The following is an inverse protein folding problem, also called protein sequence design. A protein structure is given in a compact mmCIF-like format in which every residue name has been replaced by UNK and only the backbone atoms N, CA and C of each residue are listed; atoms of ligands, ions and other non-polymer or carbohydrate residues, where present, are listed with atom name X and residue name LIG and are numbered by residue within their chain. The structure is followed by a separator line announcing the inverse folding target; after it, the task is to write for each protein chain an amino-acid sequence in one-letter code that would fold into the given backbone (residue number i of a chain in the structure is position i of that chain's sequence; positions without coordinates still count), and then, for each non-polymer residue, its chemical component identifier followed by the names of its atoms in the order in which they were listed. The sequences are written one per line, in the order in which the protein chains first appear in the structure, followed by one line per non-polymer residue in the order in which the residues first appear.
data_IF_144712245238
#
_entry.id   IF_144712245238
#
_cell.length_a   1.000
_cell.length_b   1.000
_cell.length_c   1.000
_cell.angle_alpha   90.00
_cell.angle_beta   90.00
_cell.angle_gamma   90.00
#
_symmetry.space_group_name_H-M   'P 1'
#
loop_
_entity.id
_entity.type
_entity.pdbx_description
1 polymer ?
#
# COMPACT_ATOMS: atom_id res chain seq x y z
N UNK A 1 0.46 -82.45 -6.44
CA UNK A 1 -0.76 -81.82 -7.02
C UNK A 1 -0.47 -80.26 -7.20
N UNK A 2 -1.46 -80.09 -8.90
CA UNK A 2 -1.17 -78.92 -9.59
C UNK A 2 -1.50 -77.74 -8.59
N UNK A 3 -1.10 -76.37 -9.12
CA UNK A 3 -1.09 -75.48 -8.94
C UNK A 3 -2.77 -74.76 -9.32
N UNK A 4 -3.54 -74.11 -8.50
CA UNK A 4 -4.42 -72.90 -8.44
C UNK A 4 -4.33 -71.98 -8.25
N UNK A 5 -3.96 -70.76 -8.80
CA UNK A 5 -4.28 -69.64 -8.36
C UNK A 5 -5.54 -69.10 -7.70
N UNK A 6 -5.52 -68.14 -6.99
CA UNK A 6 -6.41 -66.94 -7.14
C UNK A 6 -5.58 -65.41 -6.38
N UNK A 7 -5.67 -64.45 -7.04
CA UNK A 7 -5.40 -62.81 -6.76
C UNK A 7 -5.78 -62.43 -6.08
N UNK A 8 -5.90 -61.67 -4.71
CA UNK A 8 -6.62 -60.35 -4.32
C UNK A 8 -6.39 -59.41 -4.00
N UNK A 9 -6.38 -58.81 -4.99
CA UNK A 9 -6.16 -57.42 -4.96
C UNK A 9 -7.22 -56.10 -4.69
N UNK A 10 -6.42 -56.08 -3.55
CA UNK A 10 -7.72 -54.86 -2.57
C UNK A 10 -6.64 -53.46 -2.78
N UNK A 11 -7.01 -52.72 -3.82
CA UNK A 11 -6.21 -51.34 -3.93
C UNK A 11 -6.73 -50.62 -3.30
N UNK A 12 -5.79 -50.27 -2.49
CA UNK A 12 -6.10 -48.55 -1.35
C UNK A 12 -6.29 -47.55 -2.27
N UNK A 13 -7.47 -46.52 -2.08
CA UNK A 13 -7.66 -45.81 -3.01
C UNK A 13 -7.33 -44.35 -2.02
N UNK A 14 -6.28 -43.67 -1.95
CA UNK A 14 -5.67 -42.72 -2.09
C UNK A 14 -6.75 -41.51 -2.35
N UNK A 15 -7.67 -40.72 -1.44
CA UNK A 15 -8.88 -40.14 -2.14
C UNK A 15 -7.54 -38.56 -1.84
N UNK A 16 -7.05 -38.47 -2.61
CA UNK A 16 -6.34 -36.81 -1.88
C UNK A 16 -7.64 -35.72 -2.08
N UNK A 17 -8.12 -35.47 -0.94
CA UNK A 17 -8.90 -34.36 -1.24
C UNK A 17 -7.93 -32.84 -1.26
N UNK A 18 -7.48 -32.48 -2.66
CA UNK A 18 -7.14 -31.23 -2.98
C UNK A 18 -8.15 -29.87 -2.91
N UNK A 19 -7.74 -29.68 -1.27
CA UNK A 19 -8.72 -28.35 -1.01
C UNK A 19 -7.47 -26.97 -1.83
N UNK A 20 -8.79 -26.73 -2.69
CA UNK A 20 -8.08 -25.57 -3.83
C UNK A 20 -8.56 -24.59 -2.80
N UNK A 21 -7.52 -23.68 -2.35
CA UNK A 21 -7.84 -22.22 -1.88
C UNK A 21 -7.75 -21.58 -2.68
N UNK A 22 -9.03 -20.68 -2.64
CA UNK A 22 -9.14 -19.70 -3.96
C UNK A 22 -9.01 -18.74 -2.50
N UNK A 23 -7.84 -18.22 -2.88
CA UNK A 23 -7.67 -16.51 -3.03
C UNK A 23 -6.45 -15.88 -3.20
N UNK A 24 -6.52 -15.69 -4.35
CA UNK A 24 -4.93 -15.02 -4.97
C UNK A 24 -5.54 -13.95 -3.77
N UNK A 25 -4.78 -13.22 -3.16
CA UNK A 25 -4.42 -11.99 -2.10
C UNK A 25 -4.39 -11.21 -3.38
N UNK A 26 -5.27 -10.69 -3.87
CA UNK A 26 -5.00 -9.45 -4.89
C UNK A 26 -4.35 -8.31 -3.42
N UNK A 27 -3.25 -7.95 -3.57
CA UNK A 27 -2.36 -7.12 -3.44
C UNK A 27 -3.32 -5.89 -3.84
N UNK A 28 -4.09 -5.03 -3.50
CA UNK A 28 -4.92 -3.65 -4.32
C UNK A 28 -3.45 -2.87 -4.93
N UNK A 29 -3.66 -3.21 -5.90
CA UNK A 29 -2.39 -2.11 -6.82
C UNK A 29 -2.20 -0.92 -6.15
N UNK A 30 -1.72 -0.52 -5.31
CA UNK A 30 -1.97 0.47 -4.26
C UNK A 30 -2.26 1.87 -4.29
N UNK A 31 -3.05 2.41 -3.84
CA UNK A 31 -3.75 3.90 -3.59
C UNK A 31 -2.92 4.57 -3.00
N UNK A 32 -1.31 4.73 -2.86
CA UNK A 32 -0.60 5.62 -2.31
C UNK A 32 -0.46 6.98 -2.60
N UNK A 33 0.15 7.21 -1.63
CA UNK A 33 0.27 8.76 -1.59
C UNK A 33 1.11 9.30 -0.40
N UNK A 34 2.08 10.12 -0.75
CA UNK A 34 3.55 10.31 0.56
C UNK A 34 2.90 11.60 0.93
N UNK A 35 2.55 11.14 1.92
CA UNK A 35 2.58 12.29 3.00
C UNK A 35 3.78 13.17 3.64
N UNK A 36 5.09 13.20 3.49
CA UNK A 36 6.04 13.94 3.68
C UNK A 36 7.18 12.81 4.11
N UNK A 37 8.02 13.66 5.10
CA UNK A 37 9.48 12.90 5.23
C UNK A 37 9.60 12.37 6.54
N UNK A 38 10.23 11.35 7.01
CA UNK A 38 10.87 11.53 8.79
C UNK A 38 12.43 12.05 8.68
N UNK A 39 12.70 12.52 9.49
CA UNK A 39 13.71 13.34 9.85
C UNK A 39 14.76 12.47 10.17
N UNK A 40 15.96 12.63 10.19
CA UNK A 40 16.94 11.45 11.14
C UNK A 40 16.71 11.07 12.96
N UNK A 41 16.11 12.34 13.23
CA UNK A 41 15.75 12.12 14.48
C UNK A 41 13.79 11.32 14.77
N UNK A 42 13.73 11.30 13.71
CA UNK A 42 12.32 10.33 13.59
C UNK A 42 11.31 11.21 14.11
N UNK A 43 11.81 12.45 13.12
CA UNK A 43 10.42 13.14 13.49
C UNK A 43 9.70 13.70 12.02
N UNK A 44 8.17 13.94 11.93
CA UNK A 44 7.46 13.95 10.58
C UNK A 44 7.98 15.60 10.12
N UNK A 45 8.55 15.26 9.30
CA UNK A 45 9.18 16.63 8.87
C UNK A 45 10.09 16.59 7.80
N UNK A 46 9.74 17.40 6.36
CA UNK A 46 8.60 18.15 6.16
C UNK A 46 7.15 17.37 5.84
N UNK A 47 6.42 18.17 5.80
CA UNK A 47 5.00 17.71 5.83
C UNK A 47 4.81 17.63 4.44
N UNK A 48 3.64 17.07 3.63
CA UNK A 48 3.88 17.64 2.17
C UNK A 48 2.28 18.75 2.57
N UNK A 49 2.22 19.20 1.70
CA UNK A 49 0.93 20.24 2.05
C UNK A 49 -0.47 19.99 1.20
N UNK A 50 -1.59 20.46 1.92
CA UNK A 50 -2.92 19.32 1.73
C UNK A 50 -2.92 18.29 2.39
N UNK A 51 -2.02 18.03 3.13
CA UNK A 51 -1.98 16.36 4.03
C UNK A 51 -2.44 16.73 5.36
N UNK A 52 -3.77 16.46 6.28
CA UNK A 52 -3.88 16.47 7.45
C UNK A 52 -4.03 15.03 7.67
N UNK A 53 -3.08 14.46 8.91
CA UNK A 53 -3.13 12.69 9.13
C UNK A 53 -3.89 13.46 10.83
N UNK A 54 -5.14 12.50 10.80
CA UNK A 54 -5.97 11.71 11.96
C UNK A 54 -5.36 10.73 12.67
N UNK A 55 -5.85 11.12 14.26
CA UNK A 55 -5.42 10.38 15.42
C UNK A 55 -6.98 9.41 15.16
N UNK A 56 -6.57 8.14 16.41
CA UNK A 56 -7.76 7.45 15.87
C UNK A 56 -8.85 8.79 16.60
N UNK A 57 -8.51 9.44 17.45
CA UNK A 57 -9.89 10.07 18.36
C UNK A 57 -10.10 11.07 17.19
N UNK A 58 -9.88 11.67 16.06
CA UNK A 58 -10.15 12.37 15.31
C UNK A 58 -9.20 13.33 15.10
N UNK A 59 -8.81 13.99 16.35
CA UNK A 59 -7.52 14.73 15.64
C UNK A 59 -6.47 15.44 15.13
N UNK A 60 -6.60 15.99 14.46
CA UNK A 60 -5.12 16.54 13.47
C UNK A 60 -3.73 16.56 14.25
N UNK A 61 -2.91 15.78 13.09
CA UNK A 61 -1.44 15.33 14.23
C UNK A 61 -0.59 16.64 13.54
N UNK A 62 -0.09 17.44 13.99
CA UNK A 62 0.76 18.36 14.40
C UNK A 62 2.09 17.99 14.22
N UNK A 63 2.34 17.05 15.06
CA UNK A 63 3.65 16.63 14.98
C UNK A 63 3.85 14.87 15.56
N UNK A 64 4.15 14.33 14.69
CA UNK A 64 4.57 12.77 15.00
C UNK A 64 6.33 12.42 15.50
N UNK A 65 6.15 11.57 15.97
CA UNK A 65 7.20 10.37 15.73
C UNK A 65 7.16 9.52 14.93
N UNK A 66 7.74 8.10 14.17
CA UNK A 66 7.80 7.15 13.47
C UNK A 66 6.48 6.41 13.85
N UNK A 67 6.33 5.83 15.87
CA UNK A 67 5.49 5.13 16.17
C UNK A 67 4.15 5.92 16.28
N UNK A 68 4.27 7.12 16.19
CA UNK A 68 2.37 7.41 16.31
C UNK A 68 2.22 7.52 14.86
N UNK A 69 2.98 8.02 13.95
CA UNK A 69 2.47 7.79 12.70
C UNK A 69 1.89 6.39 11.80
N UNK A 70 2.83 5.61 12.37
CA UNK A 70 1.95 4.15 12.45
C UNK A 70 0.83 3.78 13.04
N UNK A 71 0.61 4.97 13.91
CA UNK A 71 -1.13 4.45 14.31
C UNK A 71 -1.94 5.24 13.57
N UNK A 72 -1.94 5.74 12.60
CA UNK A 72 -2.75 6.63 11.73
C UNK A 72 -3.87 5.83 10.92
N UNK A 73 -5.25 6.15 10.89
CA UNK A 73 -5.95 5.28 10.24
C UNK A 73 -6.98 6.21 10.09
N UNK A 74 -6.89 8.05 9.77
CA UNK A 74 -8.11 8.63 8.91
C UNK A 74 -6.54 9.95 8.59
N UNK A 75 -7.22 10.60 7.19
CA UNK A 75 -6.52 11.14 6.46
C UNK A 75 -7.58 12.28 5.84
N UNK A 76 -7.06 13.78 6.04
CA UNK A 76 -8.11 14.77 5.19
C UNK A 76 -7.40 15.24 4.30
N UNK A 77 -7.38 15.02 2.98
CA UNK A 77 -7.24 16.29 1.95
C UNK A 77 -7.50 17.39 1.25
N UNK A 78 -6.92 18.36 1.75
CA UNK A 78 -7.06 19.51 1.54
C UNK A 78 -6.54 20.03 -0.21
N UNK A 79 -6.02 19.44 -0.80
CA UNK A 79 -5.21 20.14 -2.25
C UNK A 79 -5.28 18.20 -2.45
N UNK A 80 -5.63 18.12 -4.14
CA UNK A 80 -5.27 16.87 -4.43
C UNK A 80 -3.66 16.01 -3.92
N UNK A 81 -4.25 14.61 -4.35
CA UNK A 81 -2.40 14.02 -3.86
C UNK A 81 -2.66 13.05 -4.93
N UNK A 82 -1.35 12.78 -5.43
CA UNK A 82 -1.17 12.21 -6.82
C UNK A 82 -0.80 10.94 -6.02
N UNK A 83 -1.59 9.82 -6.59
CA UNK A 83 -1.64 8.23 -6.64
C UNK A 83 -0.15 7.59 -7.05
N UNK A 84 0.30 6.77 -6.19
CA UNK A 84 1.29 5.98 -6.81
C UNK A 84 1.17 4.74 -6.55
N UNK A 85 1.87 3.63 -6.91
CA UNK A 85 1.55 2.22 -6.42
C UNK A 85 2.38 2.52 -4.78
N UNK A 86 2.35 1.52 -4.05
CA UNK A 86 2.76 1.53 -2.98
C UNK A 86 4.21 1.07 -3.06
N UNK A 87 5.54 1.55 -2.27
CA UNK A 87 6.58 0.77 -2.18
C UNK A 87 6.51 0.34 -1.31
N UNK A 88 6.51 0.52 -0.01
CA UNK A 88 6.39 0.15 1.20
C UNK A 88 7.71 0.31 1.92
N UNK A 89 8.85 -0.97 2.34
CA UNK A 89 9.56 -0.67 2.74
C UNK A 89 11.30 -0.70 1.78
N UNK A 90 10.71 -0.75 0.70
CA UNK A 90 11.88 -0.90 -0.32
C UNK A 90 12.30 0.31 -1.03
N UNK A 91 13.38 0.38 -1.43
CA UNK A 91 14.28 1.37 -1.78
C UNK A 91 13.78 2.03 -3.13
N UNK A 92 13.80 3.42 -3.03
CA UNK A 92 13.32 4.00 -4.27
C UNK A 92 13.98 3.66 -5.31
N UNK A 93 13.27 3.69 -6.44
CA UNK A 93 14.10 3.60 -8.23
C UNK A 93 14.51 4.44 -8.51
N UNK A 94 15.75 4.76 -9.21
CA UNK A 94 15.80 6.62 -9.49
C UNK A 94 15.05 6.97 -10.66
N UNK A 95 14.40 8.10 -11.05
CA UNK A 95 14.08 8.59 -12.00
C UNK A 95 15.05 8.47 -13.18
N UNK A 96 16.50 8.75 -12.81
CA UNK A 96 17.15 8.73 -14.06
C UNK A 96 17.07 7.66 -14.88
N UNK A 97 17.15 6.43 -14.29
CA UNK A 97 17.04 4.96 -14.60
C UNK A 97 15.74 4.38 -15.48
N UNK A 98 14.78 5.25 -15.28
CA UNK A 98 13.58 5.39 -16.23
C UNK A 98 13.79 5.66 -17.61
N UNK A 99 12.61 5.43 -18.66
CA UNK A 99 12.64 5.43 -19.79
C UNK A 99 12.10 7.48 -19.51
N UNK A 100 12.29 8.23 -20.59
CA UNK A 100 11.89 9.46 -20.42
C UNK A 100 9.97 8.91 -21.01
N UNK A 101 9.15 9.10 -20.30
CA UNK A 101 7.94 8.72 -20.59
C UNK A 101 7.04 10.47 -20.99
N UNK A 102 6.26 10.25 -22.22
CA UNK A 102 5.13 11.92 -22.06
C UNK A 102 4.89 12.24 -21.52
N UNK A 103 4.40 13.42 -21.15
CA UNK A 103 3.44 14.17 -20.27
C UNK A 103 1.99 13.45 -20.35
N UNK A 104 1.72 12.60 -19.39
CA UNK A 104 0.31 11.93 -19.36
C UNK A 104 -0.12 12.65 -18.11
N UNK A 105 -1.83 12.55 -18.00
CA UNK A 105 -2.51 13.18 -17.06
C UNK A 105 -2.46 11.56 -16.09
N UNK A 106 -1.87 12.01 -14.70
CA UNK A 106 -1.42 10.99 -13.56
C UNK A 106 -2.75 10.96 -12.57
N UNK A 107 -3.16 9.65 -12.17
CA UNK A 107 -4.14 9.64 -11.18
C UNK A 107 -3.91 10.19 -9.83
N UNK A 108 -5.02 10.97 -9.22
CA UNK A 108 -5.19 11.26 -7.64
C UNK A 108 -6.39 11.44 -7.19
N UNK A 109 -6.08 11.21 -6.02
CA UNK A 109 -6.63 11.17 -4.91
C UNK A 109 -7.46 12.98 -4.93
N UNK A 110 -8.88 13.20 -4.71
CA UNK A 110 -9.02 14.22 -4.72
C UNK A 110 -9.49 14.82 -3.68
N UNK A 111 -9.02 16.14 -3.50
CA UNK A 111 -9.48 17.31 -1.81
C UNK A 111 -11.12 17.34 -2.05
N UNK A 112 -11.43 17.06 -0.54
CA UNK A 112 -12.51 17.35 -0.68
C UNK A 112 -12.77 17.13 1.82
N UNK A 113 -14.03 17.49 1.65
CA UNK A 113 -14.23 17.74 3.03
C UNK A 113 -14.64 16.24 3.96
N UNK A 114 -14.41 14.84 3.03
CA UNK A 114 -14.56 13.79 3.72
C UNK A 114 -13.36 13.53 3.97
N UNK A 115 -13.31 12.29 4.82
CA UNK A 115 -11.62 11.53 5.18
C UNK A 115 -11.72 10.41 4.43
N UNK A 116 -10.56 10.14 4.12
CA UNK A 116 -10.19 8.77 3.57
C UNK A 116 -9.56 7.98 4.48
N UNK A 117 -9.91 7.00 4.60
CA UNK A 117 -9.45 5.80 5.50
C UNK A 117 -7.26 5.52 5.03
N UNK A 118 -6.64 5.19 5.86
CA UNK A 118 -5.80 4.80 5.96
C UNK A 118 -5.60 3.18 6.62
N UNK A 119 -5.15 2.64 5.21
CA UNK A 119 -5.03 0.89 5.19
C UNK A 119 -3.85 0.34 6.20
N UNK A 120 -2.54 1.50 5.96
CA UNK A 120 -1.06 0.65 6.28
C UNK A 120 -0.50 2.75 6.00
N UNK A 121 0.34 2.57 6.81
CA UNK A 121 1.30 3.46 7.08
C UNK A 121 2.76 2.72 7.10
N UNK A 122 3.85 2.89 5.51
CA UNK A 122 4.97 2.68 5.55
C UNK A 122 6.33 3.85 5.50
N UNK A 123 7.21 3.30 5.70
CA UNK A 123 8.35 4.22 5.51
C UNK A 123 9.51 4.00 4.72
N UNK A 124 8.78 4.50 2.95
CA UNK A 124 9.81 3.89 2.06
C UNK A 124 11.54 4.72 2.62
N UNK A 125 12.95 3.65 2.62
CA UNK A 125 13.73 4.31 2.64
C UNK A 125 14.75 5.02 1.79
N UNK A 126 15.35 6.17 1.84
CA UNK A 126 15.75 7.35 0.84
C UNK A 126 17.16 6.71 0.44
N UNK A 127 17.69 6.66 -0.86
CA UNK A 127 18.81 6.08 -0.69
C UNK A 127 19.74 7.65 -0.26
N UNK A 128 19.56 8.65 -0.51
CA UNK A 128 20.54 10.05 0.15
C UNK A 128 20.11 9.86 1.67
N UNK A 129 19.60 9.21 2.42
CA UNK A 129 19.40 8.76 3.95
C UNK A 129 18.02 9.22 4.23
N UNK A 130 17.40 9.09 5.59
CA UNK A 130 15.86 8.94 5.91
C UNK A 130 14.95 8.15 5.11
N UNK A 131 13.36 8.25 5.60
CA UNK A 131 12.04 7.75 5.08
C UNK A 131 11.37 8.64 4.82
N UNK A 132 10.46 8.14 3.25
CA UNK A 132 9.27 8.43 3.43
C UNK A 132 8.58 8.20 4.56
N UNK A 133 6.98 9.24 4.52
CA UNK A 133 5.84 8.92 4.66
C UNK A 133 4.77 8.73 3.54
N UNK A 134 4.89 7.17 3.82
CA UNK A 134 3.81 6.69 2.83
C UNK A 134 2.49 6.19 3.02
N UNK A 135 1.40 6.41 2.69
CA UNK A 135 -0.12 6.01 3.29
C UNK A 135 -0.88 5.34 2.33
N UNK A 136 -1.30 4.34 2.42
CA UNK A 136 -1.62 3.39 1.64
C UNK A 136 -3.67 4.13 1.56
N UNK A 137 -4.53 4.51 0.80
CA UNK A 137 -5.57 4.88 1.41
C UNK A 137 -6.43 3.83 0.64
N UNK A 138 -8.11 4.02 1.00
CA UNK A 138 -8.97 2.96 0.79
C UNK A 138 -9.47 4.20 -0.30
N UNK A 139 -9.45 4.72 -1.26
CA UNK A 139 -9.97 5.88 -2.10
C UNK A 139 -10.99 5.12 -2.94
N UNK A 140 -12.27 5.77 -2.90
CA UNK A 140 -13.26 5.50 -3.52
C UNK A 140 -13.07 5.89 -5.45
N UNK A 141 -13.40 5.00 -6.14
CA UNK A 141 -13.38 5.53 -7.50
C UNK A 141 -13.64 6.85 -8.01
N UNK A 142 -15.09 7.09 -7.28
CA UNK A 142 -15.63 8.51 -7.36
C UNK A 142 -14.39 9.80 -6.89
N UNK A 143 -13.43 9.59 -5.78
CA UNK A 143 -12.80 10.21 -5.77
C UNK A 143 -11.26 10.35 -6.34
N UNK A 144 -11.34 9.60 -7.11
CA UNK A 144 -9.88 9.56 -8.46
C UNK A 144 -9.98 10.02 -9.36
N UNK A 145 -9.11 11.67 -9.64
CA UNK A 145 -9.30 12.75 -10.61
C UNK A 145 -8.13 12.02 -11.65
N UNK A 146 -8.08 12.49 -12.85
CA UNK A 146 -6.71 12.58 -13.31
C UNK A 146 -6.32 13.92 -13.53
N UNK A 147 -4.72 13.95 -13.16
CA UNK A 147 -4.30 15.74 -13.49
C UNK A 147 -3.44 15.81 -14.39
N UNK A 148 -3.52 16.84 -15.27
CA UNK A 148 -2.48 17.12 -16.11
C UNK A 148 -1.35 17.80 -15.70
N UNK A 149 0.05 17.93 -15.99
CA UNK A 149 1.33 18.46 -15.41
C UNK A 149 2.03 19.08 -16.45
#
# INVERSE_FOLDING_TARGET
MKTLRTAFACSLALTAVAMALPSSAQVSEGNCILAGRLTLEQRWAPKLPGIELLAQDGKAVSGADKQQLAGIKQVRLTQPALLSRCDGSRELTRADDLPVQPKAPVPAASAGPGLLAVEAVSFPKLRTGGELVELKLAVPAERVVMLTR
#
